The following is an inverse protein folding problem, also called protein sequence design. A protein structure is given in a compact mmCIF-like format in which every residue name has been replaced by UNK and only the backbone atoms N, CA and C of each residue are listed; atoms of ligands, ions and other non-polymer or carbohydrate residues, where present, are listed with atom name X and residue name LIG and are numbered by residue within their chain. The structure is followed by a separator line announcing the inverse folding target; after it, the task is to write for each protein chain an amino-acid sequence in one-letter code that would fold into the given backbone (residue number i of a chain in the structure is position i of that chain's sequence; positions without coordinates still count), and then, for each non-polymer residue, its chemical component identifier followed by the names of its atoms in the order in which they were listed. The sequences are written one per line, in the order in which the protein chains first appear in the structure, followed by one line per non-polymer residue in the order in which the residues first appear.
data_IF_598888634323
#
_entry.id   IF_598888634323
#
_cell.length_a   1.000
_cell.length_b   1.000
_cell.length_c   1.000
_cell.angle_alpha   90.00
_cell.angle_beta   90.00
_cell.angle_gamma   90.00
#
_symmetry.space_group_name_H-M   'P 1'
#
loop_
_entity.id
_entity.type
_entity.pdbx_description
1 polymer ?
#
# COMPACT_ATOMS: atom_id res chain seq x y z
N UNK A 1 69.98 -6.34 -32.36
CA UNK A 1 69.34 -7.91 -32.74
C UNK A 1 68.16 -7.64 -32.34
N UNK A 2 66.98 -7.70 -32.93
CA UNK A 2 66.01 -8.57 -32.93
C UNK A 2 65.02 -9.08 -31.71
N UNK A 3 63.85 -8.60 -31.28
CA UNK A 3 62.43 -8.54 -32.76
C UNK A 3 61.35 -8.95 -31.35
N UNK A 4 60.63 -7.75 -31.25
CA UNK A 4 58.83 -8.08 -31.00
C UNK A 4 58.25 -9.81 -30.16
N UNK A 5 57.78 -8.88 -29.22
CA UNK A 5 56.53 -9.29 -29.33
C UNK A 5 54.77 -8.26 -28.19
N UNK A 6 54.34 -7.57 -29.14
CA UNK A 6 53.36 -6.82 -28.34
C UNK A 6 52.29 -7.93 -27.52
N UNK A 7 51.50 -7.53 -26.67
CA UNK A 7 50.60 -8.63 -26.37
C UNK A 7 49.14 -7.48 -26.04
N UNK A 8 48.32 -6.72 -26.59
CA UNK A 8 47.31 -5.87 -25.94
C UNK A 8 46.98 -7.10 -25.30
N UNK A 9 46.80 -6.59 -24.03
CA UNK A 9 45.25 -7.16 -22.99
C UNK A 9 43.96 -6.32 -23.69
N UNK A 10 43.15 -7.60 -23.87
CA UNK A 10 41.78 -7.14 -24.11
C UNK A 10 40.86 -6.93 -22.98
N UNK A 11 40.43 -5.70 -22.66
CA UNK A 11 39.33 -5.85 -21.45
C UNK A 11 38.30 -6.39 -21.93
N UNK A 12 38.23 -7.50 -20.78
CA UNK A 12 36.44 -8.18 -20.94
C UNK A 12 35.63 -7.31 -19.80
N UNK A 13 34.76 -6.68 -20.74
CA UNK A 13 33.74 -6.32 -19.44
C UNK A 13 32.71 -7.67 -19.37
N UNK A 14 32.64 -8.10 -18.47
CA UNK A 14 31.70 -9.22 -18.00
C UNK A 14 30.55 -8.59 -17.69
N UNK A 15 29.50 -8.81 -18.56
CA UNK A 15 28.05 -8.32 -18.45
C UNK A 15 27.49 -9.24 -17.66
N UNK A 16 26.72 -8.22 -16.55
CA UNK A 16 26.07 -9.29 -15.74
C UNK A 16 24.59 -9.55 -16.58
N UNK A 17 24.69 -11.40 -17.09
CA UNK A 17 23.19 -11.73 -17.26
C UNK A 17 22.28 -11.71 -16.08
N UNK A 18 21.30 -10.96 -16.21
CA UNK A 18 20.08 -11.23 -15.50
C UNK A 18 19.06 -12.46 -15.43
N UNK A 19 19.35 -13.47 -15.25
CA UNK A 19 18.67 -14.81 -15.61
C UNK A 19 17.31 -14.36 -14.48
N UNK A 20 16.46 -14.61 -16.01
CA UNK A 20 15.13 -13.46 -15.54
C UNK A 20 14.58 -15.10 -15.52
N UNK A 21 13.84 -15.36 -14.08
CA UNK A 21 12.81 -16.62 -13.95
C UNK A 21 12.01 -16.63 -15.19
N UNK A 22 11.71 -17.94 -15.73
CA UNK A 22 11.21 -18.33 -16.80
C UNK A 22 9.49 -18.97 -16.01
N UNK A 23 8.84 -18.09 -15.95
CA UNK A 23 7.42 -17.84 -15.66
C UNK A 23 6.59 -18.91 -16.59
N UNK A 24 6.92 -20.51 -16.14
CA UNK A 24 6.58 -21.59 -17.11
C UNK A 24 5.55 -21.33 -17.76
N UNK A 25 5.36 -20.96 -18.59
CA UNK A 25 4.17 -20.71 -19.43
C UNK A 25 3.84 -21.19 -20.53
N UNK A 26 3.42 -22.31 -21.09
CA UNK A 26 3.86 -23.09 -22.34
C UNK A 26 2.98 -22.17 -23.68
N UNK A 27 4.11 -22.10 -24.59
CA UNK A 27 4.44 -21.40 -25.96
C UNK A 27 2.77 -21.78 -26.50
N UNK A 28 2.18 -22.49 -26.45
CA UNK A 28 1.07 -23.11 -27.39
C UNK A 28 -0.57 -23.42 -26.41
N UNK A 29 -0.76 -22.19 -25.32
CA UNK A 29 -2.02 -22.15 -24.71
C UNK A 29 -2.58 -21.31 -25.36
N UNK A 30 -3.99 -21.87 -26.02
CA UNK A 30 -4.96 -21.36 -26.51
C UNK A 30 -5.58 -20.02 -25.48
N UNK A 31 -6.04 -18.94 -26.25
CA UNK A 31 -6.26 -17.52 -25.42
C UNK A 31 -7.67 -17.89 -24.56
N UNK A 32 -7.41 -17.91 -23.31
CA UNK A 32 -8.21 -18.22 -22.47
C UNK A 32 -7.75 -19.51 -21.30
N UNK A 33 -6.75 -19.81 -21.23
CA UNK A 33 -6.15 -21.16 -20.29
C UNK A 33 -5.50 -19.91 -18.57
N UNK A 34 -6.06 -19.87 -17.84
CA UNK A 34 -5.86 -19.49 -16.31
C UNK A 34 -5.11 -20.45 -15.76
N UNK A 35 -3.91 -19.96 -15.22
CA UNK A 35 -3.22 -21.12 -14.48
C UNK A 35 -4.29 -21.92 -13.26
N UNK A 36 -4.47 -22.92 -12.89
CA UNK A 36 -4.48 -23.60 -11.96
C UNK A 36 -3.78 -23.37 -10.68
N UNK A 37 -4.47 -22.47 -10.08
CA UNK A 37 -4.19 -22.63 -8.55
C UNK A 37 -4.52 -23.40 -7.56
N UNK A 38 -4.29 -24.23 -7.02
CA UNK A 38 -4.86 -25.65 -6.29
C UNK A 38 -5.16 -25.10 -4.89
N UNK A 39 -6.57 -24.85 -5.33
CA UNK A 39 -7.73 -25.79 -3.94
C UNK A 39 -8.02 -24.90 -2.44
N UNK A 40 -8.87 -23.68 -1.93
CA UNK A 40 -9.22 -23.71 -1.16
C UNK A 40 -10.64 -23.65 -1.31
N UNK A 41 -11.81 -25.15 -0.95
CA UNK A 41 -12.66 -25.15 -1.03
C UNK A 41 -13.74 -24.28 -0.09
N UNK A 42 -14.73 -24.11 -0.63
CA UNK A 42 -15.07 -22.73 0.41
C UNK A 42 -16.24 -22.13 -0.75
N UNK A 43 -17.73 -22.58 -0.28
CA UNK A 43 -18.85 -21.92 -0.43
C UNK A 43 -19.66 -20.39 -1.45
N UNK A 44 -20.71 -21.20 -2.49
CA UNK A 44 -21.08 -19.85 -2.76
C UNK A 44 -21.39 -19.56 -4.05
N UNK A 45 -22.69 -19.71 -4.42
CA UNK A 45 -22.88 -19.57 -5.51
C UNK A 45 -22.89 -18.01 -6.07
N UNK A 46 -23.03 -17.43 -7.22
CA UNK A 46 -23.79 -16.12 -8.15
C UNK A 46 -22.87 -16.10 -9.70
N UNK A 47 -23.13 -16.78 -10.70
CA UNK A 47 -23.86 -15.82 -11.86
C UNK A 47 -23.77 -15.08 -12.12
N UNK A 48 -23.19 -14.88 -13.94
CA UNK A 48 -23.18 -13.75 -14.81
C UNK A 48 -22.47 -12.44 -14.79
N UNK A 49 -21.54 -11.92 -15.25
CA UNK A 49 -21.16 -10.83 -16.34
C UNK A 49 -20.69 -11.10 -17.25
N UNK A 50 -21.76 -11.40 -18.49
CA UNK A 50 -21.06 -11.02 -19.97
C UNK A 50 -20.39 -9.73 -20.07
N UNK A 51 -19.49 -9.27 -20.72
CA UNK A 51 -18.64 -8.54 -21.26
C UNK A 51 -19.19 -7.56 -21.78
N UNK A 52 -19.83 -6.49 -22.01
CA UNK A 52 -20.31 -5.22 -22.65
C UNK A 52 -19.27 -4.79 -22.34
N UNK A 53 -18.09 -4.46 -23.30
CA UNK A 53 -17.58 -2.88 -23.26
C UNK A 53 -18.36 -1.38 -23.65
N UNK A 54 -18.86 -0.76 -23.18
CA UNK A 54 -19.47 0.43 -22.96
C UNK A 54 -18.55 1.21 -23.22
N UNK A 55 -18.26 2.14 -24.61
CA UNK A 55 -17.64 3.62 -24.71
C UNK A 55 -18.37 4.11 -23.85
N UNK A 56 -17.45 4.71 -23.08
CA UNK A 56 -17.68 6.11 -22.16
C UNK A 56 -18.03 7.54 -22.83
N UNK A 57 -19.27 7.62 -23.42
CA UNK A 57 -19.23 8.91 -23.84
C UNK A 57 -19.65 10.14 -22.43
N UNK A 58 -18.68 11.00 -22.28
CA UNK A 58 -18.69 11.58 -21.27
C UNK A 58 -20.47 12.83 -21.30
N UNK A 59 -21.10 12.79 -20.46
CA UNK A 59 -22.35 13.41 -20.29
C UNK A 59 -22.08 15.14 -19.95
N UNK A 60 -22.55 15.93 -20.79
CA UNK A 60 -22.31 17.60 -21.17
C UNK A 60 -23.37 17.86 -20.33
N UNK A 61 -23.15 17.53 -18.69
CA UNK A 61 -23.96 18.14 -17.48
C UNK A 61 -23.63 18.47 -16.22
N UNK A 62 -22.50 19.05 -15.76
CA UNK A 62 -21.29 19.39 -14.55
C UNK A 62 -22.23 19.42 -13.32
N UNK A 63 -23.70 18.30 -13.23
CA UNK A 63 -24.21 18.23 -11.41
C UNK A 63 -23.97 16.51 -11.12
N UNK A 64 -23.18 15.59 -11.86
CA UNK A 64 -22.97 14.83 -11.61
C UNK A 64 -22.45 14.53 -9.93
N UNK A 65 -23.34 13.90 -8.85
CA UNK A 65 -22.19 13.49 -7.54
C UNK A 65 -21.39 12.36 -7.98
N UNK A 66 -20.03 13.03 -8.02
CA UNK A 66 -18.57 11.74 -8.06
C UNK A 66 -19.26 10.83 -7.25
N UNK A 67 -18.87 9.92 -8.08
CA UNK A 67 -19.10 8.52 -7.60
C UNK A 67 -17.88 8.66 -6.39
N UNK A 68 -18.38 8.23 -5.35
CA UNK A 68 -17.62 8.32 -3.58
C UNK A 68 -16.47 7.09 -4.31
N UNK A 69 -15.50 7.52 -4.70
CA UNK A 69 -13.96 6.50 -3.95
C UNK A 69 -14.22 5.59 -3.31
N UNK A 70 -14.59 4.42 -3.33
CA UNK A 70 -14.97 3.56 -1.91
C UNK A 70 -13.67 3.81 -1.11
N UNK A 71 -13.89 4.74 0.21
CA UNK A 71 -13.78 4.58 1.52
C UNK A 71 -13.03 3.28 1.45
N UNK A 72 -11.71 3.00 1.02
CA UNK A 72 -11.03 1.76 1.45
C UNK A 72 -11.66 1.34 2.80
N UNK A 73 -12.31 -0.43 2.50
CA UNK A 73 -12.86 -1.19 3.49
C UNK A 73 -12.55 -0.99 4.67
N UNK A 74 -12.96 0.25 5.29
CA UNK A 74 -11.78 0.38 6.62
C UNK A 74 -12.24 -0.17 7.60
N UNK A 75 -11.91 -1.65 7.83
CA UNK A 75 -12.28 -2.45 9.02
C UNK A 75 -13.26 -1.94 10.37
N UNK A 76 -13.65 -2.16 10.93
CA UNK A 76 -14.43 -1.32 12.37
C UNK A 76 -13.64 -0.92 12.81
N UNK A 77 -13.32 0.47 12.92
CA UNK A 77 -12.43 0.90 13.74
C UNK A 77 -12.79 0.96 15.28
N UNK A 78 -11.03 0.22 16.29
CA UNK A 78 -11.60 -0.22 17.28
C UNK A 78 -11.82 1.24 18.37
N UNK A 79 -12.40 1.10 19.77
CA UNK A 79 -12.55 2.77 20.68
C UNK A 79 -11.50 3.14 20.68
N UNK A 80 -10.41 2.63 20.87
CA UNK A 80 -9.18 3.19 20.94
C UNK A 80 -8.87 4.24 19.85
N UNK A 81 -8.86 3.63 18.87
CA UNK A 81 -8.44 4.73 17.37
C UNK A 81 -9.52 5.85 16.83
N UNK A 82 -10.52 5.71 17.53
CA UNK A 82 -11.53 7.17 17.53
C UNK A 82 -11.34 7.90 18.78
N UNK A 83 -11.14 6.99 19.91
CA UNK A 83 -10.72 8.49 20.97
C UNK A 83 -9.87 8.87 20.46
N UNK A 84 -8.80 8.39 20.03
CA UNK A 84 -7.35 9.13 19.54
C UNK A 84 -7.93 10.15 18.36
N UNK A 85 -8.76 9.72 17.56
CA UNK A 85 -8.81 10.66 16.40
C UNK A 85 -9.70 12.19 16.54
N UNK A 86 -10.47 11.51 17.89
CA UNK A 86 -11.14 12.89 18.59
C UNK A 86 -10.39 13.79 19.35
N UNK A 87 -9.13 13.06 20.25
CA UNK A 87 -8.41 13.87 21.26
C UNK A 87 -7.28 14.62 20.21
N UNK A 88 -7.22 14.38 18.93
CA UNK A 88 -5.69 15.28 18.45
C UNK A 88 -6.61 16.04 17.43
N UNK A 89 -5.65 17.08 17.08
CA UNK A 89 -6.40 18.18 16.13
C UNK A 89 -5.27 18.53 15.13
N UNK A 90 -4.13 17.95 14.79
CA UNK A 90 -3.19 18.15 14.04
C UNK A 90 -3.61 17.47 12.38
N UNK A 91 -3.39 18.33 11.74
CA UNK A 91 -3.28 17.41 10.28
C UNK A 91 -2.46 16.71 10.06
N UNK A 92 -2.73 15.53 8.92
CA UNK A 92 -2.00 14.20 8.55
C UNK A 92 -0.62 15.24 7.82
N UNK A 93 0.77 14.69 7.98
CA UNK A 93 2.16 15.26 7.74
C UNK A 93 2.66 16.21 8.79
N UNK A 94 1.67 16.62 9.46
CA UNK A 94 1.68 17.63 10.52
C UNK A 94 2.87 16.93 11.66
N UNK A 95 4.08 17.33 11.53
CA UNK A 95 5.07 16.95 11.92
C UNK A 95 4.99 17.38 13.89
N UNK A 96 4.49 15.99 14.83
CA UNK A 96 4.74 16.53 15.97
C UNK A 96 5.83 16.33 17.45
N UNK A 97 5.68 15.00 16.55
CA UNK A 97 6.97 14.16 17.59
C UNK A 97 8.10 13.94 17.10
N UNK A 98 9.24 13.96 17.48
CA UNK A 98 10.60 13.49 16.90
C UNK A 98 10.95 12.13 16.73
N UNK A 99 11.17 12.15 15.50
CA UNK A 99 11.91 10.37 15.41
C UNK A 99 12.93 10.77 15.02
N UNK A 100 14.00 9.75 15.21
CA UNK A 100 15.15 9.17 14.91
C UNK A 100 15.69 9.29 13.14
N UNK A 101 17.10 9.91 13.27
CA UNK A 101 17.73 9.50 11.79
C UNK A 101 17.38 8.20 11.00
N UNK A 102 17.37 7.10 12.35
CA UNK A 102 17.21 5.61 11.70
C UNK A 102 15.55 5.63 11.50
N UNK A 103 14.77 6.11 11.84
CA UNK A 103 13.12 6.18 11.52
C UNK A 103 13.28 6.34 9.55
N UNK A 104 13.52 5.09 9.26
CA UNK A 104 13.55 4.69 7.67
C UNK A 104 12.40 4.09 7.10
N UNK A 105 11.58 5.71 6.04
CA UNK A 105 10.50 5.60 5.56
C UNK A 105 10.29 4.33 4.74
N UNK A 106 11.34 3.79 3.78
CA UNK A 106 11.35 2.32 3.11
C UNK A 106 11.15 1.23 4.43
N UNK A 107 11.69 1.04 5.34
CA UNK A 107 10.75 0.19 6.87
C UNK A 107 9.16 0.04 6.93
N UNK A 108 9.29 1.63 7.19
CA UNK A 108 7.62 2.05 7.52
C UNK A 108 6.92 1.38 6.20
N UNK A 109 6.77 1.29 4.95
CA UNK A 109 6.27 0.92 3.88
C UNK A 109 6.11 -0.44 4.07
N UNK A 110 7.31 -1.14 4.59
CA UNK A 110 7.44 -3.01 4.87
C UNK A 110 6.51 -3.33 6.20
N UNK A 111 6.86 -2.38 7.35
CA UNK A 111 5.51 -2.84 8.35
C UNK A 111 4.46 -2.60 8.52
N UNK A 112 3.72 -1.64 7.82
CA UNK A 112 2.85 -1.11 7.32
C UNK A 112 2.00 -2.11 6.93
N UNK A 113 2.77 -2.49 5.76
CA UNK A 113 2.37 -4.11 5.00
C UNK A 113 1.48 -5.04 5.52
N UNK A 114 2.31 -5.30 6.55
CA UNK A 114 2.02 -6.29 7.91
C UNK A 114 0.25 -6.24 8.24
N UNK A 115 -0.02 -4.85 8.25
CA UNK A 115 -1.47 -4.88 8.89
C UNK A 115 -3.03 -5.19 8.02
N UNK A 116 -4.05 -5.74 7.77
CA UNK A 116 -4.92 -5.62 7.05
C UNK A 116 -5.69 -4.39 6.59
N UNK A 117 -5.16 -3.53 7.89
CA UNK A 117 -5.79 -2.03 7.83
C UNK A 117 -4.95 -0.60 7.83
N UNK A 118 -5.26 -0.13 7.45
CA UNK A 118 -4.24 1.55 8.26
C UNK A 118 -5.02 1.69 9.88
N UNK A 119 -6.45 0.94 10.02
CA UNK A 119 -6.92 1.38 11.36
C UNK A 119 -6.46 0.23 12.46
N UNK A 120 -6.02 -0.92 11.53
CA UNK A 120 -5.34 -1.92 12.42
C UNK A 120 -3.74 -1.62 12.79
N UNK A 121 -2.86 -0.74 11.68
CA UNK A 121 -1.63 -0.24 12.03
C UNK A 121 -2.00 0.69 13.35
N UNK A 122 -2.60 1.82 12.84
CA UNK A 122 -2.69 3.06 14.22
C UNK A 122 -2.93 2.01 15.80
N UNK A 123 -4.07 1.31 15.67
CA UNK A 123 -3.96 0.65 16.83
C UNK A 123 -2.85 0.25 17.69
N UNK A 124 -2.41 -0.90 16.47
CA UNK A 124 -1.11 -1.54 16.90
C UNK A 124 0.07 -0.58 17.28
N UNK A 125 0.14 0.92 16.75
CA UNK A 125 1.26 1.66 16.89
C UNK A 125 0.58 2.61 18.40
N UNK A 126 -0.20 2.70 18.52
CA UNK A 126 -0.88 2.94 20.01
C UNK A 126 -0.47 2.21 20.84
N UNK A 127 -1.19 0.78 21.11
CA UNK A 127 -0.99 -0.02 21.48
C UNK A 127 0.58 -0.37 22.25
N UNK A 128 1.88 -0.11 20.97
CA UNK A 128 3.20 -0.09 21.23
C UNK A 128 3.71 1.17 22.15
N UNK A 129 2.95 2.19 22.43
CA UNK A 129 3.40 3.40 23.00
C UNK A 129 3.76 4.65 22.37
N UNK A 130 3.10 4.69 20.89
CA UNK A 130 2.59 5.57 20.26
C UNK A 130 1.73 6.52 20.28
N UNK A 131 1.60 8.12 20.27
CA UNK A 131 2.62 8.24 19.27
C UNK A 131 4.22 8.85 19.61
N UNK A 132 3.99 8.99 20.98
CA UNK A 132 5.50 9.21 21.85
C UNK A 132 6.27 8.28 21.44
N UNK A 133 6.62 7.28 21.03
CA UNK A 133 7.34 6.32 20.86
C UNK A 133 6.78 5.76 20.07
N UNK A 134 7.27 5.60 18.70
CA UNK A 134 7.08 4.73 17.24
C UNK A 134 8.09 3.00 17.50
N UNK A 135 7.93 2.25 18.55
CA UNK A 135 8.07 0.90 18.14
C UNK A 135 8.65 0.60 16.84
N UNK A 136 7.79 0.37 16.22
CA UNK A 136 7.34 -0.23 15.22
C UNK A 136 7.50 0.43 14.04
N UNK A 137 7.88 1.69 14.45
CA UNK A 137 8.79 2.11 13.11
C UNK A 137 7.27 2.56 11.51
N UNK A 138 5.85 2.59 12.25
CA UNK A 138 5.03 2.87 11.52
C UNK A 138 4.89 4.70 11.49
N UNK A 139 4.98 5.33 12.10
CA UNK A 139 4.94 6.82 11.56
C UNK A 139 6.23 7.73 11.58
N UNK A 140 6.91 7.69 10.25
CA UNK A 140 8.42 8.10 10.15
C UNK A 140 8.37 9.60 10.55
N UNK A 141 7.11 9.90 9.74
CA UNK A 141 7.27 11.87 9.47
C UNK A 141 7.06 12.25 11.55
N UNK A 142 5.97 11.42 11.93
CA UNK A 142 6.23 11.86 13.48
C UNK A 142 4.70 12.60 13.34
N UNK A 143 4.03 12.81 12.60
CA UNK A 143 2.61 13.54 12.86
C UNK A 143 1.58 12.73 14.06
N UNK A 144 2.20 11.45 14.08
CA UNK A 144 1.13 10.59 15.17
C UNK A 144 -0.04 9.68 14.56
N UNK A 145 0.01 9.97 13.52
CA UNK A 145 -0.58 8.77 12.77
C UNK A 145 0.11 7.78 11.91
N UNK A 146 -0.05 6.55 12.39
CA UNK A 146 0.50 5.54 11.61
C UNK A 146 0.18 5.32 10.10
N UNK A 147 1.57 4.97 9.35
CA UNK A 147 1.35 4.52 8.16
C UNK A 147 0.33 5.18 7.37
N UNK A 148 -0.57 5.41 6.46
CA UNK A 148 -1.87 5.61 5.67
C UNK A 148 -2.94 6.34 6.64
N UNK A 149 -2.96 6.27 7.85
CA UNK A 149 -4.14 6.30 8.62
C UNK A 149 -4.58 8.04 8.31
N UNK A 150 -5.88 7.97 8.23
CA UNK A 150 -6.59 9.40 8.36
C UNK A 150 -7.73 9.46 9.36
N UNK A 151 -7.37 10.67 9.99
CA UNK A 151 -8.48 11.15 11.64
C UNK A 151 -9.37 11.64 11.35
N UNK A 152 -10.22 12.17 10.06
CA UNK A 152 -11.18 13.23 9.34
C UNK A 152 -12.20 12.30 9.46
N UNK A 153 -12.48 11.34 8.85
CA UNK A 153 -13.83 10.51 8.73
C UNK A 153 -14.47 10.29 10.05
N UNK A 154 -13.32 9.88 11.32
CA UNK A 154 -13.68 10.02 12.87
C UNK A 154 -14.41 10.90 13.33
N UNK A 155 -13.52 12.58 12.81
CA UNK A 155 -13.66 13.67 13.75
C UNK A 155 -15.32 14.05 12.95
N UNK A 156 -15.33 14.16 11.21
CA UNK A 156 -16.79 14.29 10.76
C UNK A 156 -17.56 13.63 11.42
N UNK A 157 -17.69 12.51 11.84
CA UNK A 157 -19.07 11.61 12.23
C UNK A 157 -19.20 12.04 13.52
N UNK A 158 -18.11 12.52 14.70
CA UNK A 158 -18.57 12.55 15.75
C UNK A 158 -19.45 14.30 15.54
N UNK A 159 -18.61 15.09 14.73
CA UNK A 159 -19.31 16.57 14.64
C UNK A 159 -20.85 16.55 14.26
N UNK A 160 -20.97 15.17 13.62
CA UNK A 160 -22.56 15.19 12.95
C UNK A 160 -23.19 14.49 14.17
N UNK A 161 -22.56 13.69 14.93
CA UNK A 161 -23.09 13.12 15.92
C UNK A 161 -23.71 14.35 16.92
N UNK A 162 -23.01 15.10 17.31
CA UNK A 162 -22.63 16.38 18.59
C UNK A 162 -23.78 17.14 17.61
N UNK A 163 -24.21 17.88 16.98
CA UNK A 163 -25.29 18.52 16.49
C UNK A 163 -26.92 18.01 17.22
#
# INVERSE_FOLDING_TARGET
MRVILAALSLAALSACSSSVPDSGAPADAPLGATPAYRGFDGAGARASAESGVETSALPPDGNAPLPATTASEQAPATPGVVSYALSTTNAVGQKLYRRSIFALPALAARNCAEYPSDDAAQEAFLAAGGPERDRLNLDPDGDGFACNWDPAPYRRLAARSGG
#
